data_IF_363092056125
#
_entry.id   IF_363092056125
#
_cell.length_a   1.000
_cell.length_b   1.000
_cell.length_c   1.000
_cell.angle_alpha   90.00
_cell.angle_beta   90.00
_cell.angle_gamma   90.00
#
_symmetry.space_group_name_H-M   'P 1'
#
loop_
_entity.id
_entity.type
_entity.pdbx_description
1 polymer ?
#
# COMPACT_ATOMS: atom_id res chain seq x y z
N UNK A 1 -22.64 -12.94 -10.81
CA UNK A 1 -22.05 -12.50 -9.68
C UNK A 1 -20.69 -11.38 -10.15
N UNK A 2 -21.04 -10.34 -9.46
CA UNK A 2 -20.11 -9.23 -9.37
C UNK A 2 -18.96 -9.94 -8.88
N UNK A 3 -17.90 -8.77 -9.30
CA UNK A 3 -16.44 -9.09 -8.40
C UNK A 3 -16.41 -8.64 -6.98
N UNK A 4 -16.54 -7.62 -6.74
CA UNK A 4 -17.45 -7.02 -5.59
C UNK A 4 -18.26 -8.03 -4.53
N UNK A 5 -19.40 -8.68 -4.94
CA UNK A 5 -20.21 -9.54 -4.33
C UNK A 5 -19.40 -11.20 -3.95
N UNK A 6 -18.35 -11.27 -5.00
CA UNK A 6 -17.48 -11.99 -5.22
C UNK A 6 -16.81 -11.91 -3.60
N UNK A 7 -16.14 -10.95 -3.73
CA UNK A 7 -14.84 -10.74 -3.05
C UNK A 7 -15.35 -10.45 -1.97
N UNK A 8 -16.79 -9.91 -1.31
CA UNK A 8 -17.55 -9.71 -0.16
C UNK A 8 -17.37 -11.07 -0.05
N UNK A 9 -18.47 -12.15 -0.12
CA UNK A 9 -17.98 -13.67 -0.25
C UNK A 9 -17.05 -14.29 0.81
N UNK A 10 -15.46 -14.22 -0.12
CA UNK A 10 -14.36 -14.36 0.48
C UNK A 10 -14.38 -13.69 1.64
N UNK A 11 -14.26 -12.40 1.65
CA UNK A 11 -14.21 -12.09 3.20
C UNK A 11 -15.26 -12.31 4.14
N UNK A 12 -16.62 -12.20 3.92
CA UNK A 12 -17.53 -13.20 4.91
C UNK A 12 -17.06 -14.66 5.40
N UNK A 13 -16.94 -15.53 4.41
CA UNK A 13 -16.72 -16.56 4.55
C UNK A 13 -15.03 -17.18 4.50
N UNK A 14 -14.15 -16.01 5.03
CA UNK A 14 -12.64 -16.15 5.44
C UNK A 14 -12.07 -17.23 4.48
N UNK A 15 -12.54 -17.66 2.96
CA UNK A 15 -12.46 -18.40 2.15
C UNK A 15 -11.37 -18.17 1.63
N UNK A 16 -10.10 -18.55 0.85
CA UNK A 16 -9.22 -19.00 -0.02
C UNK A 16 -9.94 -18.67 -1.90
N UNK A 17 -9.57 -17.84 -2.21
CA UNK A 17 -10.04 -17.50 -3.71
C UNK A 17 -9.58 -19.33 -4.74
N UNK A 18 -10.17 -19.10 -5.14
CA UNK A 18 -9.81 -20.26 -6.19
C UNK A 18 -8.46 -19.50 -7.38
N UNK A 19 -7.78 -20.32 -7.74
CA UNK A 19 -6.60 -20.20 -8.74
C UNK A 19 -7.44 -19.57 -9.95
N UNK A 20 -8.27 -20.00 -10.62
CA UNK A 20 -9.24 -18.90 -11.38
C UNK A 20 -9.42 -17.64 -11.01
N UNK A 21 -10.31 -17.54 -10.00
CA UNK A 21 -10.45 -16.47 -8.96
C UNK A 21 -9.06 -15.45 -8.73
N UNK A 22 -8.39 -15.87 -8.50
CA UNK A 22 -7.11 -15.07 -8.12
C UNK A 22 -6.47 -14.86 -9.49
N UNK A 23 -6.43 -15.17 -10.53
CA UNK A 23 -5.78 -15.09 -11.73
C UNK A 23 -6.81 -13.63 -12.13
N UNK A 24 -7.91 -13.72 -11.96
CA UNK A 24 -9.31 -12.81 -12.56
C UNK A 24 -9.01 -11.56 -11.80
N UNK A 25 -8.78 -11.37 -10.42
CA UNK A 25 -8.30 -10.20 -9.82
C UNK A 25 -7.00 -9.67 -10.19
N UNK A 26 -5.83 -10.34 -10.30
CA UNK A 26 -4.69 -9.85 -10.72
C UNK A 26 -5.18 -8.86 -12.36
N UNK A 27 -5.52 -10.25 -13.05
CA UNK A 27 -5.86 -9.14 -14.47
C UNK A 27 -6.44 -7.47 -13.95
N UNK A 28 -7.66 -8.02 -13.38
CA UNK A 28 -8.45 -6.78 -13.38
C UNK A 28 -7.82 -5.69 -12.77
N UNK A 29 -6.92 -6.00 -11.53
CA UNK A 29 -6.32 -4.58 -10.41
C UNK A 29 -5.16 -4.44 -11.35
N UNK A 30 -4.71 -4.94 -12.15
CA UNK A 30 -2.85 -4.60 -12.89
C UNK A 30 -3.49 -3.56 -14.02
N UNK A 31 -4.86 -3.60 -14.56
CA UNK A 31 -5.08 -2.66 -15.33
C UNK A 31 -5.96 -1.19 -14.85
N UNK A 32 -6.13 -1.85 -13.52
CA UNK A 32 -7.26 -0.73 -13.10
C UNK A 32 -6.56 0.61 -12.90
N UNK A 33 -7.12 1.81 -13.16
CA UNK A 33 -6.89 3.19 -12.83
C UNK A 33 -6.39 3.35 -11.21
N UNK A 34 -5.60 4.52 -11.12
CA UNK A 34 -5.85 4.86 -9.68
C UNK A 34 -6.81 5.97 -9.45
N UNK A 35 -7.33 5.68 -7.70
CA UNK A 35 -8.68 7.00 -7.84
C UNK A 35 -8.12 8.23 -8.50
N UNK A 36 -8.88 8.77 -8.88
CA UNK A 36 -9.15 9.97 -9.56
C UNK A 36 -9.09 11.61 -8.63
N UNK A 37 -10.06 10.79 -7.47
CA UNK A 37 -10.02 11.90 -6.58
C UNK A 37 -9.07 12.79 -6.01
N UNK A 38 -9.37 14.15 -5.83
CA UNK A 38 -8.46 15.03 -5.41
C UNK A 38 -8.29 15.05 -3.81
N UNK A 39 -7.25 14.65 -3.25
CA UNK A 39 -7.49 14.78 -1.92
C UNK A 39 -5.97 16.04 -1.34
N UNK A 40 -5.98 16.60 -0.17
CA UNK A 40 -5.54 17.55 0.22
C UNK A 40 -4.74 16.87 0.82
N UNK A 41 -3.64 17.66 0.55
CA UNK A 41 -1.93 17.81 1.38
C UNK A 41 -2.13 17.54 2.88
N UNK A 42 -1.50 16.11 3.39
CA UNK A 42 -1.38 16.07 5.07
C UNK A 42 -0.60 17.43 5.33
N UNK A 43 -0.87 17.85 6.29
CA UNK A 43 0.02 18.65 7.23
C UNK A 43 1.90 18.57 7.40
N UNK A 44 2.21 17.36 7.15
CA UNK A 44 3.19 16.80 7.64
C UNK A 44 4.08 17.13 6.25
N UNK A 45 3.30 17.12 5.13
CA UNK A 45 3.90 18.01 3.49
C UNK A 45 3.92 19.18 3.64
N UNK A 46 3.16 20.45 4.25
CA UNK A 46 3.40 21.62 4.04
C UNK A 46 4.34 21.73 4.12
N UNK A 47 4.97 23.21 3.27
CA UNK A 47 6.38 23.74 3.06
C UNK A 47 7.09 22.90 2.30
N UNK A 48 6.91 22.02 1.88
CA UNK A 48 7.60 20.84 0.95
C UNK A 48 7.20 21.45 -0.50
N UNK A 49 8.02 20.85 -1.32
CA UNK A 49 8.08 21.30 -2.63
C UNK A 49 7.51 20.43 -3.33
N UNK A 50 6.50 20.16 -4.29
CA UNK A 50 6.02 19.37 -5.44
C UNK A 50 6.01 20.36 -6.80
N UNK A 51 6.83 19.66 -7.76
CA UNK A 51 7.07 20.43 -8.91
C UNK A 51 7.05 21.48 -8.71
N UNK A 52 7.98 22.36 -8.30
CA UNK A 52 8.44 23.42 -7.97
C UNK A 52 7.68 24.34 -7.70
N UNK A 53 6.20 24.22 -6.95
CA UNK A 53 5.57 24.88 -6.05
C UNK A 53 5.78 24.58 -4.50
N UNK A 54 5.52 25.21 -3.90
CA UNK A 54 5.35 25.24 -2.29
C UNK A 54 3.90 24.78 -2.04
N UNK A 55 4.27 23.43 -0.94
CA UNK A 55 3.13 22.92 -0.49
C UNK A 55 2.39 23.89 0.64
N UNK A 56 0.81 24.13 0.84
CA UNK A 56 0.31 25.08 1.28
C UNK A 56 -0.90 24.01 1.98
N UNK A 57 -1.37 24.44 3.12
CA UNK A 57 -2.86 23.88 3.62
C UNK A 57 -3.85 24.10 2.70
N UNK A 58 -4.87 23.60 2.50
CA UNK A 58 -5.55 23.20 1.41
C UNK A 58 -5.05 22.87 0.17
N UNK A 59 -3.79 22.41 0.09
CA UNK A 59 -3.42 21.94 -1.73
C UNK A 59 -3.86 20.85 -1.69
N UNK A 60 -4.43 20.84 -2.82
CA UNK A 60 -5.33 19.54 -3.74
C UNK A 60 -4.04 18.61 -4.74
N UNK A 61 -4.72 17.36 -4.48
CA UNK A 61 -3.31 16.62 -5.41
C UNK A 61 -4.34 15.52 -5.76
N UNK A 62 -4.07 15.03 -7.42
CA UNK A 62 -4.75 13.86 -7.23
C UNK A 62 -4.47 12.51 -6.45
N UNK A 63 -4.65 11.60 -6.19
CA UNK A 63 -4.38 10.60 -4.89
C UNK A 63 -3.29 9.81 -5.36
N UNK A 64 -3.21 9.27 -6.53
CA UNK A 64 -1.93 8.85 -6.88
C UNK A 64 -0.66 10.07 -7.04
N UNK A 65 -0.54 10.87 -7.37
CA UNK A 65 0.44 12.13 -6.88
C UNK A 65 0.46 12.36 -5.00
N UNK A 66 -0.07 12.65 -4.59
CA UNK A 66 -0.29 12.62 -3.47
C UNK A 66 0.39 11.28 -2.62
N UNK A 67 0.41 10.00 -3.16
CA UNK A 67 0.63 8.73 -2.61
C UNK A 67 2.64 8.84 -3.33
N UNK A 68 2.64 9.34 -4.62
CA UNK A 68 3.94 9.43 -4.59
C UNK A 68 4.43 10.00 -3.83
N UNK A 69 4.04 11.74 -3.90
CA UNK A 69 4.74 12.62 -3.10
C UNK A 69 5.01 12.23 -1.52
N UNK A 70 4.14 11.35 -1.03
CA UNK A 70 4.32 10.72 0.33
C UNK A 70 5.27 9.43 0.49
N UNK A 71 5.30 8.65 -0.84
CA UNK A 71 6.06 7.76 -1.05
C UNK A 71 7.62 8.41 -0.46
N UNK A 72 7.60 9.39 -1.27
CA UNK A 72 9.23 10.04 -1.90
C UNK A 72 9.78 10.79 -0.71
N UNK A 73 9.02 11.44 -0.45
CA UNK A 73 9.49 12.74 1.08
C UNK A 73 8.92 12.61 1.92
N UNK A 74 7.91 11.26 2.35
CA UNK A 74 7.90 10.96 3.79
C UNK A 74 8.42 9.77 4.62
N UNK A 75 7.81 9.47 3.52
CA UNK A 75 8.53 7.60 3.66
C UNK A 75 9.90 7.02 3.37
N UNK A 76 10.41 7.71 2.02
CA UNK A 76 11.87 7.73 1.32
C UNK A 76 11.79 6.79 1.41
N UNK A 77 10.45 5.54 0.63
CA UNK A 77 10.34 4.46 -0.04
C UNK A 77 11.06 4.11 -1.77
N UNK A 78 10.64 5.54 -2.33
CA UNK A 78 10.92 5.79 -3.60
C UNK A 78 12.05 6.48 -3.93
N UNK A 79 13.10 6.15 -4.93
CA UNK A 79 13.90 7.60 -5.41
C UNK A 79 13.41 8.87 -5.43
N UNK A 80 14.04 9.43 -5.03
CA UNK A 80 13.84 11.10 -5.07
C UNK A 80 14.20 11.41 -6.99
N UNK A 81 13.07 11.91 -7.01
CA UNK A 81 12.42 12.21 -8.27
C UNK A 81 12.09 10.88 -9.42
N UNK A 82 11.44 10.04 -8.54
CA UNK A 82 10.44 9.10 -8.99
C UNK A 82 9.45 9.49 -10.28
N UNK A 83 8.89 9.49 -11.08
CA UNK A 83 7.87 9.62 -11.96
C UNK A 83 6.30 9.13 -11.39
N UNK A 84 5.83 9.59 -12.05
CA UNK A 84 4.18 8.87 -11.42
C UNK A 84 4.26 8.14 -12.49
N UNK A 85 4.75 8.05 -13.59
CA UNK A 85 4.40 6.63 -14.38
C UNK A 85 5.20 5.54 -14.25
N UNK A 86 6.37 5.95 -13.30
CA UNK A 86 7.22 4.73 -12.89
C UNK A 86 6.74 3.88 -11.80
N UNK A 87 6.13 4.87 -10.76
CA UNK A 87 5.47 4.69 -9.66
C UNK A 87 4.47 3.36 -9.97
N UNK A 88 3.45 3.97 -11.19
CA UNK A 88 2.22 3.36 -10.94
C UNK A 88 2.83 1.95 -11.94
N UNK A 89 4.22 2.19 -12.66
CA UNK A 89 4.18 0.98 -13.06
C UNK A 89 4.88 -0.33 -12.09
N UNK A 90 5.23 0.37 -11.03
CA UNK A 90 5.93 -0.79 -9.75
C UNK A 90 5.02 -1.28 -9.26
N UNK A 91 3.72 -0.72 -8.76
CA UNK A 91 2.40 -0.89 -8.56
C UNK A 91 1.99 -2.01 -9.44
N UNK A 92 1.38 -1.87 -10.50
CA UNK A 92 1.05 -3.12 -11.74
C UNK A 92 2.20 -3.96 -11.17
N UNK A 93 3.33 -4.10 -11.52
CA UNK A 93 4.44 -5.24 -11.44
C UNK A 93 4.46 -5.65 -10.35
N UNK A 94 4.32 -4.99 -9.01
CA UNK A 94 3.42 -5.47 -7.85
C UNK A 94 2.47 -6.93 -7.58
N UNK A 95 1.43 -6.17 -8.13
CA UNK A 95 0.25 -6.91 -8.61
C UNK A 95 0.30 -8.12 -9.06
N UNK A 96 0.98 -8.30 -10.39
CA UNK A 96 1.41 -9.31 -11.04
C UNK A 96 2.19 -10.25 -10.52
N UNK A 97 3.37 -9.67 -9.31
CA UNK A 97 4.63 -11.06 -8.94
C UNK A 97 3.98 -12.14 -8.61
N UNK A 98 5.18 -12.91 -9.36
CA UNK A 98 4.34 -14.57 -8.85
C UNK A 98 4.47 -14.66 -7.42
N UNK A 99 4.93 -14.15 -6.42
CA UNK A 99 5.39 -14.26 -4.90
C UNK A 99 4.68 -13.05 -4.07
N UNK A 100 3.66 -12.70 -4.86
CA UNK A 100 2.87 -11.34 -4.55
C UNK A 100 1.54 -12.14 -3.24
N UNK A 101 1.87 -12.01 -1.89
CA UNK A 101 0.58 -12.16 -1.09
C UNK A 101 -0.44 -11.47 -1.34
N UNK A 102 -1.89 -11.81 -1.61
CA UNK A 102 -3.07 -11.33 -1.77
C UNK A 102 -3.70 -11.45 -1.18
N UNK A 103 -4.78 -10.64 0.20
CA UNK A 103 -5.53 -10.50 0.94
C UNK A 103 -6.66 -10.02 0.63
N UNK A 104 -7.94 -10.68 1.09
CA UNK A 104 -9.38 -9.84 1.07
C UNK A 104 -9.67 -9.42 2.46
N UNK A 105 -9.93 -8.23 2.54
CA UNK A 105 -10.70 -7.70 3.46
C UNK A 105 -11.59 -7.06 3.62
N UNK A 106 -12.39 -6.28 4.60
CA UNK A 106 -13.06 -4.74 4.51
C UNK A 106 -12.01 -3.73 5.11
N UNK A 107 -11.93 -2.41 4.31
CA UNK A 107 -11.01 -1.47 5.10
C UNK A 107 -12.69 -0.25 4.74
N UNK A 108 -12.29 0.61 5.85
CA UNK A 108 -13.57 2.20 5.53
C UNK A 108 -14.96 1.40 4.85
N UNK A 109 -15.03 0.02 5.47
CA UNK A 109 -16.63 -0.52 4.95
C UNK A 109 -16.89 -1.36 3.50
N UNK A 110 -15.21 -1.05 2.51
CA UNK A 110 -15.84 -1.46 0.84
C UNK A 110 -15.24 -2.66 0.81
N UNK A 111 -15.19 -3.77 0.54
CA UNK A 111 -14.36 -4.92 -0.51
C UNK A 111 -13.01 -4.53 -0.86
N UNK A 112 -11.78 -4.52 -0.06
CA UNK A 112 -10.17 -4.70 -0.80
C UNK A 112 -9.95 -5.90 -0.85
N UNK A 113 -8.88 -5.80 -2.21
CA UNK A 113 -8.03 -6.76 -1.95
C UNK A 113 -6.43 -6.48 -2.22
N UNK A 114 -5.66 -6.12 -1.07
CA UNK A 114 -4.25 -6.37 -0.89
C UNK A 114 -3.11 -7.22 -1.42
N UNK A 115 -2.75 -6.70 -2.32
CA UNK A 115 -1.27 -7.11 -3.23
C UNK A 115 0.23 -6.29 -2.32
N UNK A 116 0.67 -7.64 -2.20
CA UNK A 116 2.48 -7.43 -1.47
C UNK A 116 2.89 -8.33 -1.86
N UNK A 117 3.97 -7.85 -2.94
CA UNK A 117 4.95 -8.36 -3.79
C UNK A 117 6.70 -7.83 -2.83
N UNK A 118 7.59 -8.80 -3.03
CA UNK A 118 8.63 -8.79 -2.52
C UNK A 118 9.25 -7.55 -3.24
N UNK A 119 10.18 -6.91 -3.20
CA UNK A 119 10.46 -5.99 -3.20
C UNK A 119 12.03 -6.60 -4.39
N UNK A 120 12.59 -7.10 -5.52
CA UNK A 120 13.22 -7.77 -5.90
C UNK A 120 14.52 -6.46 -6.61
N UNK A 121 15.00 -5.39 -5.83
CA UNK A 121 15.89 -4.76 -5.73
C UNK A 121 17.02 -4.90 -5.35
N UNK A 122 18.19 -5.46 -6.23
CA UNK A 122 19.95 -5.21 -6.04
C UNK A 122 20.10 -3.70 -5.81
N UNK A 123 19.61 -2.56 -4.57
CA UNK A 123 20.14 -1.35 -5.17
C UNK A 123 21.49 -1.68 -4.51
N UNK A 124 22.44 -1.49 -5.02
CA UNK A 124 24.05 -1.12 -4.50
C UNK A 124 24.02 0.42 -4.18
N UNK A 125 23.61 0.68 -2.55
CA UNK A 125 23.64 1.90 -2.66
C UNK A 125 24.46 1.93 -1.61
N UNK A 126 25.86 2.33 -2.49
CA UNK A 126 27.52 2.86 -1.51
C UNK A 126 27.87 2.41 -0.15
N UNK A 127 28.69 1.50 0.23
CA UNK A 127 29.36 1.76 1.84
C UNK A 127 28.67 1.80 2.72
N UNK A 128 27.67 1.42 3.02
CA UNK A 128 26.99 1.00 4.68
C UNK A 128 26.21 -0.80 4.57
N UNK A 129 27.06 -1.16 4.99
CA UNK A 129 26.39 -3.11 4.95
C UNK A 129 25.38 -3.74 4.14
N UNK A 130 25.74 -4.41 3.26
CA UNK A 130 24.67 -5.43 2.71
C UNK A 130 23.35 -5.90 3.45
N UNK A 131 22.36 -5.35 3.74
CA UNK A 131 21.13 -5.49 4.33
C UNK A 131 20.16 -5.33 3.39
N UNK A 132 19.89 -6.15 2.67
CA UNK A 132 18.73 -6.81 1.64
C UNK A 132 17.69 -6.05 2.47
N UNK A 133 16.71 -5.30 2.53
CA UNK A 133 15.65 -5.17 3.13
C UNK A 133 14.72 -5.47 2.21
N UNK A 134 14.41 -6.55 3.00
CA UNK A 134 13.15 -7.25 2.80
C UNK A 134 11.93 -6.39 2.61
N UNK A 135 12.32 -5.43 1.68
CA UNK A 135 10.71 -4.83 1.53
C UNK A 135 9.86 -5.30 0.83
N UNK A 136 8.67 -4.60 0.71
CA UNK A 136 7.61 -5.23 -0.05
C UNK A 136 7.02 -3.86 -0.36
N UNK A 137 6.38 -4.40 -2.07
CA UNK A 137 5.77 -3.01 -2.72
C UNK A 137 4.20 -3.44 -2.30
N UNK A 138 3.54 -2.79 -2.20
CA UNK A 138 2.17 -2.90 -1.21
C UNK A 138 1.16 -2.06 -2.08
N UNK A 139 -0.10 -2.83 -2.45
CA UNK A 139 -0.83 -2.06 -3.63
C UNK A 139 -2.66 -2.54 -2.91
N UNK A 140 -3.03 -1.64 -2.99
CA UNK A 140 -4.93 -1.63 -2.39
C UNK A 140 -5.87 -1.24 -3.38
N UNK A 141 -6.32 -2.47 -4.16
CA UNK A 141 -7.90 -2.32 -5.15
C UNK A 141 -8.76 -2.21 -4.53
N UNK A 142 -9.58 -1.43 -4.36
CA UNK A 142 -11.57 -1.52 -3.98
C UNK A 142 -11.97 -2.06 -5.00
N UNK A 143 -12.78 -2.85 -4.82
CA UNK A 143 -13.75 -3.73 -5.67
C UNK A 143 -15.03 -2.66 -6.47
N UNK A 144 -15.30 -2.08 -5.11
CA UNK A 144 -16.64 -1.17 -5.08
C UNK A 144 -16.41 0.07 -6.33
N UNK A 145 -15.12 0.66 -6.66
CA UNK A 145 -14.99 1.27 -7.68
C UNK A 145 -13.90 0.95 -8.25
N UNK A 146 -13.80 -0.32 -8.69
CA UNK A 146 -12.66 -0.77 -9.66
C UNK A 146 -10.94 -0.10 -9.53
N UNK A 147 -10.73 0.45 -8.48
CA UNK A 147 -9.24 1.22 -8.58
C UNK A 147 -8.64 0.85 -7.48
N UNK A 148 -7.06 1.41 -8.04
CA UNK A 148 -6.45 1.39 -7.11
C UNK A 148 -6.56 2.53 -5.82
N UNK A 149 -6.09 2.50 -4.71
CA UNK A 149 -6.48 3.60 -3.70
C UNK A 149 -4.93 4.22 -2.67
N UNK A 150 -4.41 2.90 -2.87
CA UNK A 150 -3.33 3.15 -2.33
C UNK A 150 -1.98 2.57 -2.91
N UNK A 151 -0.76 3.03 -2.93
CA UNK A 151 0.59 2.11 -2.77
C UNK A 151 1.54 2.59 -2.00
N UNK A 152 2.48 1.73 -1.89
CA UNK A 152 3.46 2.22 -0.95
C UNK A 152 4.49 0.95 -0.75
N UNK A 153 5.90 1.08 -0.10
CA UNK A 153 7.15 0.41 0.25
C UNK A 153 6.75 0.17 1.79
N UNK A 154 6.63 -1.18 1.96
CA UNK A 154 7.41 -1.64 3.93
C UNK A 154 7.77 -2.63 4.23
N UNK A 155 8.68 -2.69 4.93
CA UNK A 155 9.26 -4.10 5.22
C UNK A 155 8.10 -5.97 5.40
N UNK A 156 8.97 -6.34 5.19
CA UNK A 156 7.99 -7.71 4.66
C UNK A 156 7.52 -8.12 5.86
N UNK A 157 8.58 -7.73 7.32
CA UNK A 157 8.45 -8.60 8.52
C UNK A 157 7.52 -7.92 9.04
N UNK A 158 6.62 -6.41 8.53
CA UNK A 158 5.94 -5.53 8.98
C UNK A 158 4.42 -5.91 8.57
N UNK A 159 4.57 -6.37 7.78
CA UNK A 159 2.99 -6.57 6.61
C UNK A 159 2.60 -8.32 7.81
N UNK A 160 1.30 -7.45 8.48
CA UNK A 160 0.16 -8.13 8.74
C UNK A 160 -0.61 -7.76 8.83
N UNK A 161 -1.80 -8.68 8.02
CA UNK A 161 -2.98 -8.05 7.35
C UNK A 161 -4.04 -9.05 8.08
N UNK A 162 -4.83 -8.37 8.94
CA UNK A 162 -6.00 -9.48 9.45
C UNK A 162 -6.67 -10.19 8.04
N UNK A 163 -6.83 -11.28 7.72
CA UNK A 163 -7.55 -11.83 6.80
C UNK A 163 -7.34 -13.40 6.07
N UNK A 164 -8.39 -13.70 5.31
CA UNK A 164 -7.69 -15.12 4.72
C UNK A 164 -6.31 -14.76 3.68
N UNK A 165 -5.00 -15.51 4.35
CA UNK A 165 -3.28 -14.94 3.69
C UNK A 165 -3.88 -15.87 2.14
N UNK A 166 -3.20 -15.33 1.20
CA UNK A 166 -3.53 -16.47 -0.67
C UNK A 166 -2.08 -15.74 -0.73
N UNK A 167 -1.28 -17.00 -0.03
CA UNK A 167 0.60 -17.45 -0.95
C UNK A 167 -0.23 -17.86 -2.16
N UNK A 168 0.29 -17.13 -3.58
CA UNK A 168 0.50 -17.77 -4.42
C UNK A 168 1.32 -19.24 -4.29
N UNK A 169 0.88 -20.02 -4.81
CA UNK A 169 1.55 -21.23 -4.70
C UNK A 169 3.19 -20.94 -4.81
N UNK A 170 4.42 -21.23 -4.24
CA UNK A 170 5.37 -21.35 -4.26
C UNK A 170 6.26 -21.73 -5.22
N UNK A 171 6.84 -21.07 -5.79
CA UNK A 171 8.13 -21.87 -6.73
C UNK A 171 9.47 -21.47 -5.34
N UNK A 172 9.50 -22.54 -4.89
CA UNK A 172 10.79 -22.76 -3.47
C UNK A 172 11.96 -22.18 -4.16
N UNK A 173 12.93 -21.88 -3.09
CA UNK A 173 12.61 -22.16 -1.30
C UNK A 173 13.55 -21.13 -0.41
N UNK A 174 12.99 -21.08 0.56
CA UNK A 174 13.36 -21.33 1.67
C UNK A 174 14.26 -19.67 2.63
N UNK A 175 13.86 -20.06 4.08
CA UNK A 175 13.58 -18.68 4.90
C UNK A 175 14.82 -18.74 5.93
N UNK A 176 15.19 -17.43 6.73
CA UNK A 176 15.44 -17.40 7.46
C UNK A 176 14.90 -15.95 8.43
N UNK A 177 15.32 -15.90 10.21
CA UNK A 177 14.15 -15.06 11.21
C UNK A 177 14.95 -13.35 11.11
N UNK A 178 14.42 -12.49 11.67
CA UNK A 178 14.35 -11.17 11.75
C UNK A 178 14.98 -10.63 12.95
N UNK A 179 15.18 -9.39 13.29
CA UNK A 179 15.61 -8.95 14.62
C UNK A 179 14.63 -7.60 14.77
N UNK A 180 14.85 -7.04 16.22
CA UNK A 180 14.03 -5.74 16.04
C UNK A 180 14.19 -4.17 15.66
N UNK A 181 13.46 -3.37 15.05
CA UNK A 181 14.12 -1.93 14.71
C UNK A 181 12.92 -1.44 15.61
N UNK A 182 12.90 -0.25 16.57
CA UNK A 182 11.97 0.93 16.82
C UNK A 182 11.06 1.26 16.33
N UNK A 183 9.78 1.89 16.79
CA UNK A 183 8.80 2.52 16.57
C UNK A 183 9.11 3.87 15.66
N UNK A 184 8.57 4.12 13.99
CA UNK A 184 8.81 5.56 13.79
C UNK A 184 7.52 6.29 14.30
N UNK A 185 7.89 7.51 15.25
CA UNK A 185 6.96 8.50 15.76
C UNK A 185 6.11 9.43 15.12
N UNK A 186 6.65 9.29 13.78
CA UNK A 186 6.06 10.21 12.48
C UNK A 186 4.64 9.59 12.14
N UNK A 187 4.21 7.86 11.96
CA UNK A 187 3.25 7.08 11.77
C UNK A 187 2.06 7.58 12.87
N UNK A 188 2.43 7.57 14.16
CA UNK A 188 1.24 8.08 15.32
C UNK A 188 0.90 9.51 14.85
N UNK A 189 1.67 10.62 14.47
CA UNK A 189 0.85 11.90 14.05
C UNK A 189 0.28 11.98 13.15
N UNK A 190 0.74 11.27 11.74
CA UNK A 190 -0.12 10.91 10.62
C UNK A 190 -1.36 10.37 11.17
N UNK A 191 -1.31 9.36 12.08
CA UNK A 191 -2.55 8.35 11.90
C UNK A 191 -3.83 9.51 12.67
N UNK A 192 -3.18 9.95 13.84
CA UNK A 192 -3.97 11.13 14.82
C UNK A 192 -4.90 11.77 14.20
N UNK A 193 -4.34 12.49 13.20
CA UNK A 193 -4.52 13.60 12.37
C UNK A 193 -5.59 12.91 11.42
N UNK A 194 -5.29 11.92 11.11
CA UNK A 194 -6.37 11.14 9.37
C UNK A 194 -7.68 10.70 10.19
N UNK A 195 -7.89 11.38 11.33
CA UNK A 195 -9.15 11.13 12.00
C UNK A 195 -10.62 12.09 11.52
N UNK A 196 -9.74 13.39 11.78
CA UNK A 196 -10.78 14.45 10.97
C UNK A 196 -11.07 14.50 9.90
N UNK A 197 -10.27 14.35 9.03
CA UNK A 197 -10.27 13.89 7.53
C UNK A 197 -10.97 13.15 6.59
N UNK A 198 -11.82 11.99 7.23
CA UNK A 198 -12.40 10.80 6.90
C UNK A 198 -13.86 10.65 6.23
N UNK A 199 -14.26 12.04 6.14
CA UNK A 199 -15.25 11.83 5.41
C UNK A 199 -15.39 12.20 4.21
N UNK A 200 -14.70 12.83 3.48
CA UNK A 200 -14.66 13.20 1.95
C UNK A 200 -14.60 12.42 0.99
N UNK A 201 -13.47 11.42 0.67
CA UNK A 201 -13.08 10.23 -0.17
C UNK A 201 -13.13 9.00 0.29
N UNK A 202 -13.06 7.84 -0.20
CA UNK A 202 -12.93 6.34 0.08
C UNK A 202 -11.47 6.35 -0.05
N UNK A 203 -10.71 7.16 -1.05
CA UNK A 203 -9.13 6.98 -1.42
C UNK A 203 -8.68 7.75 0.27
N UNK A 204 -9.01 8.60 0.91
CA UNK A 204 -8.54 9.16 2.06
C UNK A 204 -9.21 8.28 2.93
N UNK A 205 -10.01 8.05 3.00
CA UNK A 205 -10.75 6.73 4.22
C UNK A 205 -9.81 5.64 4.32
N UNK A 206 -9.36 5.04 3.15
CA UNK A 206 -8.43 3.97 3.26
C UNK A 206 -7.03 4.02 3.43
N UNK A 207 -6.43 5.52 2.75
CA UNK A 207 -5.04 5.69 3.26
C UNK A 207 -4.97 6.29 4.91
N UNK A 208 -6.43 6.88 5.27
CA UNK A 208 -6.65 6.96 7.03
C UNK A 208 -6.09 5.64 7.61
N UNK A 209 -6.87 4.36 7.10
CA UNK A 209 -6.92 3.46 7.47
C UNK A 209 -5.49 2.58 7.52
N UNK A 210 -5.34 2.71 6.40
CA UNK A 210 -3.39 2.15 5.99
C UNK A 210 -2.76 2.80 7.17
N UNK A 211 -3.08 4.06 7.23
CA UNK A 211 -2.11 4.90 8.23
C UNK A 211 -1.90 4.31 9.87
N UNK A 212 -3.16 4.11 9.94
CA UNK A 212 -3.67 3.57 11.69
C UNK A 212 -3.44 2.05 11.46
N UNK A 213 -3.38 1.24 10.56
CA UNK A 213 -2.68 -0.34 10.59
C UNK A 213 -1.40 -0.28 10.84
N UNK A 214 -0.60 0.37 9.98
CA UNK A 214 0.93 0.28 10.19
C UNK A 214 1.65 1.20 11.66
N UNK A 215 0.21 1.81 12.08
CA UNK A 215 0.72 2.36 13.55
C UNK A 215 0.30 1.36 14.76
N UNK A 216 -1.01 0.84 14.55
CA UNK A 216 -1.07 -0.77 15.44
C UNK A 216 -0.08 -1.71 15.40
N UNK A 217 0.75 -1.91 14.11
CA UNK A 217 1.55 -2.97 14.09
C UNK A 217 2.77 -2.54 14.99
N UNK A 218 3.10 -1.16 14.74
CA UNK A 218 4.26 -0.78 15.40
C UNK A 218 4.23 -0.99 16.99
N UNK A 219 3.26 -1.03 17.76
CA UNK A 219 2.71 -0.47 19.22
C UNK A 219 2.85 -2.01 19.61
N UNK A 220 2.49 -3.60 18.80
CA UNK A 220 2.83 -4.80 19.19
C UNK A 220 3.98 -5.10 19.71
N UNK A 221 4.99 -4.91 19.41
CA UNK A 221 6.58 -4.72 19.52
C UNK A 221 6.94 -4.34 21.20
N UNK A 222 6.32 -3.61 21.66
CA UNK A 222 6.90 -2.96 23.02
C UNK A 222 6.25 -4.05 24.43
#
# INVERSE_FOLDING_TARGET
MSIQEWINLLILQSKKASPEQLALLIDRASVASFAGDLLEADETLWGSFWQGDVIAPGYLLPAAELALLRATRLDGTWPEGASLPDFLADLRQAIRHPQAGVWTLRTAGEPCVVFAAPLNVQYSIFNVQRSTFNVATVVWYCATTDQLHAGYRAPLDRLHFAGAVEQRPPELPSATHPEPIEPFTWLKQAAEQAKTAAERSLAARLDAAILRLRYQMGRNRG
#
